data_IF_299739795109
#
_entry.id   IF_299739795109
#
_cell.length_a   1.000
_cell.length_b   1.000
_cell.length_c   1.000
_cell.angle_alpha   90.00
_cell.angle_beta   90.00
_cell.angle_gamma   90.00
#
_symmetry.space_group_name_H-M   'P 1'
#
loop_
_entity.id
_entity.type
_entity.pdbx_description
1 polymer ?
#
# COMPACT_ATOMS: atom_id res chain seq x y z
N UNK A 1 14.31 -29.20 -0.55
CA UNK A 1 14.34 -28.27 0.07
C UNK A 1 13.47 -26.96 -0.57
N UNK A 2 12.47 -26.85 0.20
CA UNK A 2 12.20 -25.60 -0.47
C UNK A 2 12.57 -24.33 0.25
N UNK A 3 12.93 -23.50 -0.56
CA UNK A 3 13.88 -22.27 0.20
C UNK A 3 12.75 -21.64 1.35
N UNK A 4 12.27 -21.66 2.23
CA UNK A 4 11.70 -20.91 3.19
C UNK A 4 11.94 -19.31 3.01
N UNK A 5 13.09 -19.05 2.48
CA UNK A 5 13.14 -17.71 2.54
C UNK A 5 12.78 -16.85 0.99
N UNK A 6 11.95 -16.98 0.56
CA UNK A 6 11.15 -16.43 -0.58
C UNK A 6 11.20 -15.36 -0.26
N UNK A 7 12.04 -13.97 0.20
CA UNK A 7 12.31 -12.77 0.13
C UNK A 7 11.77 -12.32 -0.77
N UNK A 8 10.21 -11.86 -0.22
CA UNK A 8 9.41 -10.57 -0.85
C UNK A 8 10.37 -9.91 -1.63
N UNK A 9 10.55 -8.84 -2.58
CA UNK A 9 10.86 -8.28 -3.00
C UNK A 9 10.88 -6.72 -3.05
N UNK A 10 10.92 -5.98 -2.49
CA UNK A 10 10.12 -4.56 -2.60
C UNK A 10 10.34 -4.10 -3.76
N UNK A 11 8.71 -4.08 -3.82
CA UNK A 11 7.63 -3.45 -5.24
C UNK A 11 8.81 -1.93 -5.33
N UNK A 12 8.30 -1.49 -6.54
CA UNK A 12 8.05 -0.24 -6.73
C UNK A 12 6.82 0.51 -7.54
N UNK A 13 6.61 1.65 -7.19
CA UNK A 13 4.92 2.43 -7.62
C UNK A 13 5.75 4.00 -7.68
N UNK A 14 5.76 4.17 -9.13
CA UNK A 14 5.72 5.28 -10.01
C UNK A 14 4.04 5.93 -9.80
N UNK A 15 4.27 8.15 -8.92
CA UNK A 15 3.58 8.27 -8.77
C UNK A 15 3.43 9.30 -9.71
N UNK A 16 2.42 10.50 -10.11
CA UNK A 16 2.12 11.60 -10.59
C UNK A 16 2.87 12.26 -10.70
N UNK A 17 4.20 12.47 -9.77
CA UNK A 17 5.14 13.52 -9.50
C UNK A 17 6.37 12.77 -10.45
N UNK A 18 6.19 11.49 -11.39
CA UNK A 18 7.82 11.08 -11.61
C UNK A 18 8.24 10.39 -10.87
N UNK A 19 8.17 9.79 -9.78
CA UNK A 19 9.25 9.64 -8.90
C UNK A 19 8.98 8.44 -8.37
N UNK A 20 9.46 7.56 -8.26
CA UNK A 20 9.81 5.90 -8.22
C UNK A 20 9.41 6.00 -6.31
N UNK A 21 8.18 5.24 -6.09
CA UNK A 21 8.63 4.95 -4.83
C UNK A 21 8.98 3.56 -4.09
N UNK A 22 9.39 3.23 -3.31
CA UNK A 22 9.79 1.84 -2.63
C UNK A 22 8.87 1.30 -1.88
N UNK A 23 8.04 0.38 -2.41
CA UNK A 23 7.40 -0.56 -1.34
C UNK A 23 7.50 -1.52 -0.70
N UNK A 24 7.67 -1.86 1.22
CA UNK A 24 8.46 -2.85 1.38
C UNK A 24 7.82 -3.79 1.34
N UNK A 25 8.54 -4.93 1.77
CA UNK A 25 8.13 -6.41 1.75
C UNK A 25 7.04 -6.67 2.45
N UNK A 26 5.70 -7.50 2.29
CA UNK A 26 5.11 -7.59 3.32
C UNK A 26 5.65 -8.57 4.56
N UNK A 27 5.55 -7.97 5.60
CA UNK A 27 6.01 -9.02 6.71
C UNK A 27 5.10 -8.57 7.98
N UNK A 28 4.82 -9.46 8.99
CA UNK A 28 3.73 -9.15 10.27
C UNK A 28 4.10 -7.73 11.32
N UNK A 29 5.35 -7.04 10.84
CA UNK A 29 5.66 -5.63 11.10
C UNK A 29 5.13 -4.72 10.25
N UNK A 30 4.79 -4.69 8.98
CA UNK A 30 4.62 -4.23 8.23
C UNK A 30 3.16 -4.02 8.15
N UNK A 31 2.51 -5.23 8.28
CA UNK A 31 0.69 -5.30 8.22
C UNK A 31 0.22 -4.93 9.85
N UNK A 32 1.50 -4.91 10.87
CA UNK A 32 0.57 -4.30 11.91
C UNK A 32 1.17 -2.91 12.08
N UNK A 33 1.82 -1.99 11.65
CA UNK A 33 2.44 -0.60 11.13
C UNK A 33 1.07 -0.01 10.22
N UNK A 34 0.52 -0.96 9.04
CA UNK A 34 -0.29 -0.34 8.46
C UNK A 34 -1.73 -0.58 8.97
N UNK A 35 -1.96 -1.35 10.06
CA UNK A 35 -3.45 -1.27 10.78
C UNK A 35 -3.35 -0.46 11.65
N UNK A 36 -2.17 0.16 12.22
CA UNK A 36 -2.14 1.09 13.02
C UNK A 36 -2.33 2.91 12.30
N UNK A 37 -1.68 2.55 11.10
CA UNK A 37 -1.82 3.96 10.20
C UNK A 37 -3.61 4.05 9.56
N UNK A 38 -3.85 3.06 9.46
CA UNK A 38 -5.26 2.82 8.38
C UNK A 38 -6.55 3.02 9.92
N UNK A 39 -5.97 2.47 11.47
CA UNK A 39 -7.13 2.75 11.98
C UNK A 39 -7.91 1.80 11.58
N UNK A 40 -8.32 0.10 11.27
CA UNK A 40 -8.86 -0.50 11.32
C UNK A 40 -7.95 -1.81 10.71
N UNK A 41 -8.44 -3.15 11.28
CA UNK A 41 -7.73 -3.99 11.01
C UNK A 41 -7.77 -4.87 9.68
N UNK A 42 -6.92 -5.36 8.05
CA UNK A 42 -6.89 -5.51 7.15
C UNK A 42 -8.05 -6.67 6.95
N UNK A 43 -8.18 -7.21 7.88
CA UNK A 43 -9.68 -8.24 7.56
C UNK A 43 -10.80 -7.48 7.13
N UNK A 44 -11.18 -6.54 7.54
CA UNK A 44 -11.98 -5.29 7.19
C UNK A 44 -11.22 -4.64 6.15
N UNK A 45 -10.56 -4.73 5.61
CA UNK A 45 -10.26 -3.42 3.84
C UNK A 45 -11.28 -3.78 3.22
N UNK A 46 -11.80 -5.57 2.27
CA UNK A 46 -12.52 -5.35 1.40
C UNK A 46 -13.75 -4.61 1.70
N UNK A 47 -14.48 -4.84 2.61
CA UNK A 47 -15.99 -4.13 3.40
C UNK A 47 -15.76 -2.62 3.52
N UNK A 48 -14.62 -2.25 3.28
CA UNK A 48 -14.31 -0.65 3.45
C UNK A 48 -13.92 -0.15 2.36
N UNK A 49 -13.13 -1.06 1.45
CA UNK A 49 -13.21 -0.79 0.07
C UNK A 49 -14.08 -0.61 -0.76
N UNK A 50 -15.25 -1.48 -0.52
CA UNK A 50 -16.74 -0.97 -1.17
C UNK A 50 -17.42 -0.30 -0.65
N UNK A 51 -17.58 0.58 0.82
CA UNK A 51 -18.78 1.23 1.56
C UNK A 51 -17.78 2.66 0.81
N UNK A 52 -16.42 3.00 1.09
CA UNK A 52 -15.73 3.86 1.10
C UNK A 52 -14.82 4.03 -0.01
N UNK A 53 -14.30 3.81 -1.11
CA UNK A 53 -13.37 3.18 -1.87
C UNK A 53 -12.07 3.88 -1.93
N UNK A 54 -11.98 5.27 -2.75
CA UNK A 54 -11.25 6.32 -2.42
C UNK A 54 -10.61 6.93 -1.55
N UNK A 55 -11.33 7.22 -0.70
CA UNK A 55 -10.51 7.32 1.18
C UNK A 55 -9.92 6.58 1.47
N UNK A 56 -10.91 4.61 1.54
CA UNK A 56 -9.79 3.69 1.82
C UNK A 56 -8.52 3.59 0.85
N UNK A 57 -8.58 3.47 -0.37
CA UNK A 57 -7.36 3.64 -1.02
C UNK A 57 -6.19 4.51 -1.14
N UNK A 58 -7.01 5.32 -0.33
CA UNK A 58 -5.55 6.34 -0.35
C UNK A 58 -5.11 6.22 1.41
N UNK A 59 -6.03 5.94 2.09
CA UNK A 59 -5.40 5.48 3.59
C UNK A 59 -4.57 4.15 3.22
N UNK A 60 -4.96 3.60 2.26
CA UNK A 60 -3.55 1.76 1.72
C UNK A 60 -2.17 2.51 1.42
N UNK A 61 -2.53 3.23 0.61
CA UNK A 61 -1.44 3.57 -0.45
C UNK A 61 -0.63 4.71 0.58
N UNK A 62 -1.10 5.24 1.23
CA UNK A 62 -0.74 6.06 2.36
C UNK A 62 0.44 5.34 3.58
N UNK A 63 -0.78 4.41 4.28
CA UNK A 63 0.05 3.48 4.79
C UNK A 63 1.33 3.07 4.63
N UNK A 64 1.26 2.16 3.32
CA UNK A 64 2.10 1.70 2.45
C UNK A 64 3.54 2.25 2.28
N UNK A 65 3.53 3.61 1.77
CA UNK A 65 4.58 4.51 1.78
C UNK A 65 5.19 4.91 2.72
N UNK A 66 4.57 5.10 4.02
CA UNK A 66 4.76 5.88 4.96
C UNK A 66 5.93 5.01 5.85
N UNK A 67 5.71 3.42 5.41
CA UNK A 67 6.67 2.59 6.05
C UNK A 67 7.82 3.29 5.87
N UNK A 68 8.62 3.25 4.54
CA UNK A 68 9.42 3.41 3.67
C UNK A 68 10.06 4.75 3.77
N UNK A 69 8.67 5.99 3.61
CA UNK A 69 8.94 7.13 4.13
C UNK A 69 8.22 7.94 5.12
N UNK A 70 8.61 7.99 6.66
CA UNK A 70 7.90 8.29 7.47
C UNK A 70 7.28 9.83 7.21
N UNK A 71 7.95 10.66 7.13
CA UNK A 71 7.73 11.91 6.37
C UNK A 71 6.50 12.22 5.73
N UNK A 72 6.15 11.30 5.08
CA UNK A 72 5.28 11.16 3.31
C UNK A 72 3.72 11.65 4.96
N UNK A 73 3.17 12.68 4.37
CA UNK A 73 1.49 12.74 4.52
C UNK A 73 0.32 12.75 4.04
N UNK A 74 -0.70 12.68 4.58
CA UNK A 74 -1.37 11.71 3.93
C UNK A 74 -2.31 12.68 2.83
N UNK A 75 -1.97 14.12 3.07
CA UNK A 75 -2.55 15.08 1.94
C UNK A 75 -1.90 15.05 0.87
N UNK A 76 -0.37 14.83 0.66
CA UNK A 76 0.60 14.69 -0.08
C UNK A 76 0.01 13.21 -1.47
N UNK A 77 0.10 12.11 -0.59
CA UNK A 77 -0.74 11.08 -1.21
C UNK A 77 -1.96 11.03 -2.13
N UNK A 78 -2.77 11.82 -1.57
CA UNK A 78 -3.75 12.15 -2.37
C UNK A 78 -3.94 13.44 -3.61
N UNK A 79 -2.83 13.79 -3.53
CA UNK A 79 -2.23 14.94 -5.04
C UNK A 79 -1.18 14.07 -5.96
N UNK A 80 -0.86 12.89 -5.20
CA UNK A 80 0.18 12.27 -6.07
C UNK A 80 -0.32 10.64 -6.75
N UNK A 81 -1.54 10.00 -6.12
CA UNK A 81 -2.37 9.32 -6.77
C UNK A 81 -3.63 9.80 -7.52
N UNK A 82 -3.16 10.14 -9.07
CA UNK A 82 -4.08 11.04 -9.64
C UNK A 82 -4.86 9.96 -10.28
N UNK A 83 -5.45 10.20 -11.45
CA UNK A 83 -6.58 8.85 -12.22
C UNK A 83 -5.81 8.50 -13.42
N UNK A 84 -4.35 8.84 -13.80
CA UNK A 84 -3.85 8.28 -15.05
C UNK A 84 -2.63 7.36 -13.98
N UNK A 85 -2.31 7.79 -12.97
CA UNK A 85 -1.67 6.19 -12.24
C UNK A 85 -2.37 5.62 -11.64
N UNK A 86 -3.85 6.01 -11.58
CA UNK A 86 -4.85 4.86 -10.28
C UNK A 86 -4.76 3.39 -11.30
N UNK A 87 -4.49 3.10 -12.59
CA UNK A 87 -4.61 1.78 -12.41
C UNK A 87 -3.48 1.15 -12.39
N UNK A 88 -2.16 1.39 -12.93
CA UNK A 88 -0.54 1.00 -12.45
C UNK A 88 -0.76 0.92 -10.61
N UNK A 89 -1.35 1.68 -9.78
CA UNK A 89 -1.38 1.73 -8.04
C UNK A 89 -2.19 0.56 -8.14
N UNK A 90 -3.71 0.16 -8.19
CA UNK A 90 -4.64 -0.72 -8.68
C UNK A 90 -3.50 -2.04 -8.35
N UNK A 91 -3.01 -2.36 -9.72
CA UNK A 91 -2.25 -3.36 -10.58
C UNK A 91 -1.06 -3.86 -9.10
N UNK A 92 -0.12 -3.13 -8.77
CA UNK A 92 0.55 -3.16 -8.01
C UNK A 92 0.00 -3.58 -6.21
N UNK A 93 -0.97 -2.39 -6.07
CA UNK A 93 -1.71 -3.27 -4.58
C UNK A 93 -2.11 -4.39 -4.65
N UNK A 94 -3.09 -4.95 -5.71
CA UNK A 94 -3.45 -6.33 -5.69
C UNK A 94 -2.32 -7.57 -5.85
N UNK A 95 -1.43 -6.90 -6.61
CA UNK A 95 -0.10 -7.89 -6.19
C UNK A 95 0.61 -8.02 -4.80
N UNK A 96 0.57 -7.02 -3.79
CA UNK A 96 0.44 -6.74 -2.37
C UNK A 96 0.23 -7.37 -1.92
N UNK A 97 -1.53 -7.13 -1.60
CA UNK A 97 -2.54 -7.87 -1.06
C UNK A 97 -2.78 -8.96 -1.17
N UNK A 98 -2.71 -9.73 -2.58
CA UNK A 98 -2.78 -11.31 -3.20
C UNK A 98 -1.86 -12.09 -1.62
N UNK A 99 -0.94 -11.72 -1.60
CA UNK A 99 -0.23 -12.51 -0.69
C UNK A 99 -0.74 -13.06 0.58
N UNK A 100 -1.89 -11.79 0.84
CA UNK A 100 -2.29 -11.38 2.83
C UNK A 100 -3.22 -12.32 2.98
N UNK A 101 -4.02 -12.71 1.86
CA UNK A 101 -5.54 -13.57 1.48
C UNK A 101 -5.52 -15.07 1.22
#
# INVERSE_FOLDING_TARGET
MTNILAEEKPKSLTLADGKEYAIPALNLTVLANMEATIGFGLGRLQEKMVDETASTLRLVIYALLKEADPKLELEEVGKLVTLDVMKDVSEVLSRVLSIAI
#
